data_IF_163332164825
#
_entry.id   IF_163332164825
#
_cell.length_a   1.000
_cell.length_b   1.000
_cell.length_c   1.000
_cell.angle_alpha   90.00
_cell.angle_beta   90.00
_cell.angle_gamma   90.00
#
_symmetry.space_group_name_H-M   'P 1'
#
loop_
_entity.id
_entity.type
_entity.pdbx_description
1 polymer ?
#
# COMPACT_ATOMS: atom_id res chain seq x y z
N UNK A 1 39.57 32.82 32.13
CA UNK A 1 39.13 34.37 32.91
C UNK A 1 38.08 34.91 31.83
N UNK A 2 37.08 34.95 32.73
CA UNK A 2 36.26 36.32 32.69
C UNK A 2 35.71 37.16 31.01
N UNK A 3 34.43 37.28 31.11
CA UNK A 3 33.48 37.63 32.25
C UNK A 3 31.97 37.31 31.13
N UNK A 4 30.80 37.21 32.24
CA UNK A 4 29.48 38.01 32.46
C UNK A 4 29.34 38.97 31.62
N UNK A 5 28.15 39.62 31.33
CA UNK A 5 26.83 39.09 31.80
C UNK A 5 25.84 39.89 31.21
N UNK A 6 24.73 39.26 31.08
CA UNK A 6 23.58 39.93 31.46
C UNK A 6 23.37 41.30 31.92
N UNK A 7 22.07 41.85 31.11
CA UNK A 7 21.27 42.59 31.12
C UNK A 7 20.39 42.93 30.70
N UNK A 8 19.06 42.64 31.18
CA UNK A 8 17.59 42.77 31.99
C UNK A 8 16.43 43.81 31.58
N UNK A 9 15.47 44.09 31.71
CA UNK A 9 14.57 44.25 31.87
C UNK A 9 13.61 44.11 31.74
N UNK A 10 13.15 42.85 32.85
CA UNK A 10 12.39 43.55 33.91
C UNK A 10 10.63 44.28 33.84
N UNK A 11 9.62 43.96 34.37
CA UNK A 11 8.52 44.85 34.53
C UNK A 11 7.42 43.57 33.66
N UNK A 12 6.45 43.24 34.68
CA UNK A 12 5.73 43.95 35.60
C UNK A 12 5.13 43.03 36.07
N UNK A 13 4.75 42.18 37.82
CA UNK A 13 3.76 41.62 38.42
C UNK A 13 2.08 41.57 37.95
N UNK A 14 0.95 40.95 37.96
CA UNK A 14 0.73 40.78 39.49
C UNK A 14 -0.90 39.58 38.79
N UNK A 15 -1.25 39.07 39.68
CA UNK A 15 -2.38 38.30 39.86
C UNK A 15 -3.17 37.84 39.13
N UNK A 16 -3.57 36.33 39.49
CA UNK A 16 -5.02 35.61 40.00
C UNK A 16 -4.21 34.21 39.74
N UNK A 17 -4.32 33.36 40.79
CA UNK A 17 -5.05 33.02 41.37
C UNK A 17 -5.55 31.51 41.04
N UNK A 18 -5.33 30.32 41.63
CA UNK A 18 -5.89 28.99 41.22
C UNK A 18 -7.57 28.79 41.11
N UNK A 19 -7.56 28.26 40.51
CA UNK A 19 -8.79 26.72 40.36
C UNK A 19 -8.32 26.37 38.97
N UNK A 20 -7.73 24.82 39.74
CA UNK A 20 -8.12 24.16 40.21
C UNK A 20 -9.71 23.27 39.30
N UNK A 21 -9.59 23.05 38.25
CA UNK A 21 -10.50 22.27 37.38
C UNK A 21 -10.81 21.15 36.52
N UNK A 22 -10.31 20.34 36.06
CA UNK A 22 -10.53 19.06 34.94
C UNK A 22 -10.56 19.53 33.96
N UNK A 23 -9.86 19.41 33.45
CA UNK A 23 -9.87 19.31 31.84
C UNK A 23 -9.25 18.80 30.97
N UNK A 24 -7.78 18.49 31.52
CA UNK A 24 -6.61 17.74 30.89
C UNK A 24 -6.71 16.65 30.12
N UNK A 25 -7.95 15.72 29.96
CA UNK A 25 -8.17 14.28 29.04
C UNK A 25 -8.52 14.43 27.80
N UNK A 26 -9.13 15.98 27.36
CA UNK A 26 -10.10 16.16 25.69
C UNK A 26 -9.25 16.08 24.88
N UNK A 27 -7.94 16.75 24.96
CA UNK A 27 -6.53 17.17 24.20
C UNK A 27 -6.08 15.93 23.20
N UNK A 28 -5.49 15.01 24.37
CA UNK A 28 -4.37 14.02 23.88
C UNK A 28 -5.82 12.73 23.24
N UNK A 29 -6.71 12.39 23.52
CA UNK A 29 -7.43 11.58 22.69
C UNK A 29 -7.79 12.43 21.43
N UNK A 30 -7.83 13.32 21.28
CA UNK A 30 -8.31 14.47 19.41
C UNK A 30 -6.78 13.84 18.37
N UNK A 31 -5.48 14.27 19.35
CA UNK A 31 -4.20 13.85 18.97
C UNK A 31 -4.22 12.25 18.30
N UNK A 32 -4.45 11.39 19.27
CA UNK A 32 -5.16 9.77 19.05
C UNK A 32 -5.58 9.11 17.77
N UNK A 33 -6.96 10.44 18.03
CA UNK A 33 -8.14 9.74 16.84
C UNK A 33 -7.61 10.55 15.74
N UNK A 34 -6.45 11.74 15.61
CA UNK A 34 -6.52 11.90 14.18
C UNK A 34 -5.63 10.60 13.63
N UNK A 35 -4.09 10.08 14.71
CA UNK A 35 -3.81 9.66 14.25
C UNK A 35 -4.17 8.36 12.95
N UNK A 36 -5.16 7.49 14.62
CA UNK A 36 -5.71 6.60 13.71
C UNK A 36 -6.97 6.86 12.67
N UNK A 37 -7.21 8.25 12.44
CA UNK A 37 -8.50 8.64 11.46
C UNK A 37 -7.41 8.22 9.75
N UNK A 38 -6.07 8.84 10.28
CA UNK A 38 -5.26 9.12 9.39
C UNK A 38 -4.19 7.54 9.06
N UNK A 39 -4.35 7.08 9.58
CA UNK A 39 -4.09 5.36 9.21
C UNK A 39 -5.43 4.48 8.96
N UNK A 40 -6.39 5.04 9.06
CA UNK A 40 -7.83 4.15 8.76
C UNK A 40 -7.99 4.24 7.10
N UNK A 41 -8.11 5.63 7.10
CA UNK A 41 -8.11 6.63 5.94
C UNK A 41 -6.89 6.10 4.71
N UNK A 42 -5.68 6.00 5.10
CA UNK A 42 -4.53 5.86 4.59
C UNK A 42 -4.79 4.27 4.14
N UNK A 43 -5.39 3.44 5.11
CA UNK A 43 -5.50 2.26 4.81
C UNK A 43 -6.91 1.58 3.55
N UNK A 44 -7.79 2.21 3.96
CA UNK A 44 -9.05 2.51 3.00
C UNK A 44 -8.19 2.99 1.86
N UNK A 45 -7.90 4.13 1.67
CA UNK A 45 -7.56 3.91 0.00
C UNK A 45 -6.64 3.47 -0.41
N UNK A 46 -5.65 2.43 0.28
CA UNK A 46 -4.95 1.86 0.02
C UNK A 46 -5.83 -0.20 -0.97
N UNK A 47 -6.86 -0.11 0.12
CA UNK A 47 -7.57 -1.40 -0.27
C UNK A 47 -8.59 -0.69 -1.64
N UNK A 48 -8.97 0.54 -1.13
CA UNK A 48 -9.67 0.99 -2.83
C UNK A 48 -8.58 0.97 -3.81
N UNK A 49 -8.02 0.95 -4.18
CA UNK A 49 -7.13 0.73 -5.47
C UNK A 49 -7.00 -0.67 -5.99
N UNK A 50 -7.13 -1.82 -4.99
CA UNK A 50 -7.25 -3.30 -5.53
C UNK A 50 -7.98 -3.72 -6.80
N UNK A 51 -7.63 -3.66 -7.61
CA UNK A 51 -8.54 -4.09 -8.74
C UNK A 51 -9.26 -5.15 -8.59
N UNK A 52 -10.08 -5.49 -7.99
CA UNK A 52 -11.74 -6.56 -8.29
C UNK A 52 -11.17 -7.04 -9.27
N UNK A 53 -10.64 -7.91 -9.80
CA UNK A 53 -10.97 -8.87 -10.50
C UNK A 53 -12.18 -9.53 -11.31
N UNK A 54 -12.84 -8.95 -11.57
CA UNK A 54 -14.14 -9.44 -12.23
C UNK A 54 -14.07 -10.16 -13.31
N UNK A 55 -13.57 -11.45 -13.47
CA UNK A 55 -13.52 -12.45 -14.44
C UNK A 55 -13.38 -14.32 -14.17
N UNK A 56 -14.85 -14.22 -14.44
CA UNK A 56 -15.14 -16.14 -13.97
C UNK A 56 -13.95 -16.69 -14.79
N UNK A 57 -12.95 -17.36 -14.71
CA UNK A 57 -12.00 -17.76 -15.08
C UNK A 57 -12.31 -19.27 -15.21
N UNK A 58 -12.69 -20.08 -16.28
CA UNK A 58 -12.83 -21.35 -16.48
C UNK A 58 -11.99 -22.72 -17.22
N UNK A 59 -11.27 -23.24 -16.52
CA UNK A 59 -11.08 -24.43 -16.95
C UNK A 59 -11.10 -25.06 -18.59
N UNK A 60 -10.53 -24.83 -19.65
CA UNK A 60 -10.90 -25.08 -20.82
C UNK A 60 -11.76 -24.26 -21.43
N UNK A 61 -11.80 -23.27 -21.06
CA UNK A 61 -12.41 -21.98 -21.91
C UNK A 61 -12.43 -21.77 -23.28
N UNK A 62 -11.32 -22.21 -23.77
CA UNK A 62 -10.97 -22.70 -25.59
C UNK A 62 -11.28 -23.32 -25.89
N UNK A 63 -11.63 -24.69 -25.75
CA UNK A 63 -12.39 -25.77 -26.09
C UNK A 63 -13.09 -25.73 -27.11
N UNK A 64 -13.29 -26.28 -28.37
CA UNK A 64 -13.93 -26.18 -29.42
C UNK A 64 -14.20 -24.41 -29.95
N UNK A 65 -13.22 -23.56 -29.15
CA UNK A 65 -13.45 -22.02 -29.72
C UNK A 65 -12.42 -21.53 -31.13
N UNK A 66 -11.03 -22.61 -30.90
CA UNK A 66 -10.36 -22.51 -31.87
C UNK A 66 -10.11 -23.56 -32.97
N UNK A 67 -11.07 -23.55 -33.64
CA UNK A 67 -10.85 -24.56 -34.73
C UNK A 67 -9.94 -25.55 -34.89
N UNK A 68 -10.70 -26.16 -33.25
CA UNK A 68 -10.68 -27.86 -32.80
C UNK A 68 -8.72 -27.76 -32.52
N UNK A 69 -8.66 -26.99 -32.04
CA UNK A 69 -7.01 -26.34 -31.58
C UNK A 69 -7.33 -26.43 -29.88
N UNK A 70 -6.69 -27.80 -29.50
CA UNK A 70 -6.81 -27.48 -27.80
C UNK A 70 -5.33 -26.74 -27.51
N UNK A 71 -5.97 -25.47 -27.42
CA UNK A 71 -5.09 -24.34 -26.94
C UNK A 71 -4.05 -23.93 -25.62
N UNK A 72 -4.76 -24.74 -24.62
CA UNK A 72 -3.70 -25.37 -23.43
C UNK A 72 -2.63 -26.21 -23.41
N UNK A 73 -3.29 -27.41 -24.30
CA UNK A 73 -2.28 -28.61 -24.79
C UNK A 73 -1.21 -27.82 -25.60
N UNK A 74 -1.41 -27.30 -26.92
CA UNK A 74 -0.55 -26.32 -27.49
C UNK A 74 0.79 -25.91 -27.08
N UNK A 75 0.13 -24.70 -26.21
CA UNK A 75 0.82 -23.74 -25.37
C UNK A 75 2.05 -24.84 -24.44
N UNK A 76 1.56 -25.36 -23.90
CA UNK A 76 2.27 -26.33 -22.73
C UNK A 76 2.92 -27.31 -23.32
N UNK A 77 3.14 -27.68 -24.69
CA UNK A 77 4.30 -27.88 -25.29
C UNK A 77 5.24 -27.12 -25.69
N UNK A 78 4.87 -25.74 -26.20
CA UNK A 78 5.67 -25.15 -26.77
C UNK A 78 6.69 -24.74 -25.38
N UNK A 79 5.96 -24.35 -24.34
CA UNK A 79 6.73 -24.08 -23.12
C UNK A 79 7.83 -25.51 -23.00
N UNK A 80 7.43 -26.46 -22.73
CA UNK A 80 8.13 -27.52 -22.35
C UNK A 80 8.91 -27.96 -23.09
N UNK A 81 8.98 -27.54 -24.21
CA UNK A 81 9.90 -27.60 -25.91
C UNK A 81 11.24 -26.66 -25.66
N UNK A 82 10.63 -25.42 -25.31
CA UNK A 82 11.77 -24.33 -24.95
C UNK A 82 12.39 -24.58 -23.64
N UNK A 83 11.81 -25.02 -22.73
CA UNK A 83 12.62 -25.33 -21.01
C UNK A 83 13.23 -26.18 -21.16
N UNK A 84 12.96 -27.04 -22.26
CA UNK A 84 14.63 -28.41 -22.32
C UNK A 84 15.55 -27.78 -22.97
N UNK A 85 15.50 -26.79 -23.75
CA UNK A 85 16.42 -25.63 -24.13
C UNK A 85 17.27 -24.60 -23.47
N UNK A 86 16.36 -23.87 -22.58
CA UNK A 86 16.49 -22.78 -21.76
C UNK A 86 15.45 -22.55 -20.92
N UNK A 87 16.43 -23.04 -19.35
CA UNK A 87 15.50 -23.40 -18.25
C UNK A 87 14.93 -21.87 -17.51
N UNK A 88 15.66 -20.57 -18.35
CA UNK A 88 15.47 -19.69 -17.62
C UNK A 88 13.71 -18.92 -17.82
N UNK A 89 13.20 -19.62 -19.43
CA UNK A 89 12.45 -19.35 -19.96
C UNK A 89 10.85 -19.08 -18.67
N UNK A 90 10.66 -20.44 -17.82
CA UNK A 90 9.63 -20.18 -16.73
C UNK A 90 9.61 -19.16 -16.16
N UNK A 91 10.63 -19.14 -15.29
CA UNK A 91 10.88 -17.49 -14.64
C UNK A 91 11.00 -16.35 -14.85
N UNK A 92 11.17 -16.23 -16.42
CA UNK A 92 10.84 -14.90 -17.33
C UNK A 92 9.34 -14.65 -17.55
N UNK A 93 8.71 -15.88 -17.86
CA UNK A 93 7.09 -15.93 -18.41
C UNK A 93 6.56 -15.42 -17.04
N UNK A 94 6.81 -15.99 -15.52
CA UNK A 94 6.56 -15.63 -14.77
C UNK A 94 6.29 -14.18 -14.20
N UNK A 95 7.97 -13.74 -14.62
CA UNK A 95 7.95 -12.55 -14.24
C UNK A 95 7.46 -11.37 -15.09
N UNK A 96 7.11 -12.12 -16.50
CA UNK A 96 6.22 -10.94 -17.14
C UNK A 96 4.59 -11.05 -16.45
N UNK A 97 4.37 -11.97 -16.60
CA UNK A 97 2.59 -12.29 -16.13
C UNK A 97 2.25 -11.58 -14.88
N UNK A 98 2.93 -11.39 -13.97
CA UNK A 98 3.34 -10.72 -13.08
C UNK A 98 3.60 -9.10 -12.95
N UNK A 99 4.08 -8.42 -13.97
CA UNK A 99 4.26 -7.46 -14.53
C UNK A 99 2.85 -6.99 -15.52
N UNK A 100 2.95 -7.49 -16.54
CA UNK A 100 1.35 -7.50 -16.66
C UNK A 100 -0.06 -7.05 -15.86
N UNK A 101 0.11 -8.11 -15.00
CA UNK A 101 -1.27 -7.55 -13.82
C UNK A 101 -1.11 -6.36 -12.73
N UNK A 102 0.36 -6.64 -12.12
CA UNK A 102 0.91 -5.02 -11.28
C UNK A 102 0.74 -4.16 -11.97
N UNK A 103 1.51 -4.19 -12.98
CA UNK A 103 1.06 -2.68 -13.83
C UNK A 103 -0.35 -1.71 -14.33
N UNK A 104 -1.57 -2.70 -14.11
CA UNK A 104 -3.07 -2.85 -14.07
C UNK A 104 -3.15 -2.48 -12.70
N UNK A 105 -2.82 -2.74 -11.84
CA UNK A 105 -2.99 -2.01 -10.62
C UNK A 105 -2.31 -1.15 -9.33
N UNK A 106 -1.53 -0.03 -10.51
CA UNK A 106 -0.71 0.98 -10.05
C UNK A 106 -1.22 2.34 -10.71
N UNK A 107 -2.39 2.43 -11.85
CA UNK A 107 -2.35 3.33 -12.70
C UNK A 107 -4.37 2.81 -12.47
#
# INVERSE_FOLDING_TARGET
MRGKAMSEMRGTSSGQSAKGGKSESKMAIATAATATATATLALLCLLAVVPTGHGALQVGFYKGKCNGTDVEATVKRIIASRFSRDRTIVPILLRLHFHDCFARILL
#
